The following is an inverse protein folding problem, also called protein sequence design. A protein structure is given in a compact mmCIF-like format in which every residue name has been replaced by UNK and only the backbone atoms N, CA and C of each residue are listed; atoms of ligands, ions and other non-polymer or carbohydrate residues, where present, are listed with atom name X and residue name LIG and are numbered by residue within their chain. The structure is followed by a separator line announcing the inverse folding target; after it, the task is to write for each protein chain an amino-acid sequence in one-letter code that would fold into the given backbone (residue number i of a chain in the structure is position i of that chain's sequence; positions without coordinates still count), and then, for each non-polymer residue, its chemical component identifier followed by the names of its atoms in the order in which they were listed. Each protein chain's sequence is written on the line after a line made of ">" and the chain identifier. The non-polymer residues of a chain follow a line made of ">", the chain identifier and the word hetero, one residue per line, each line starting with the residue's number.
data_IF_728590162884
#
_entry.id   IF_728590162884
#
_cell.length_a   1.000
_cell.length_b   1.000
_cell.length_c   1.000
_cell.angle_alpha   90.00
_cell.angle_beta   90.00
_cell.angle_gamma   90.00
#
_symmetry.space_group_name_H-M   'P 1'
#
loop_
_entity.id
_entity.type
_entity.pdbx_description
1 polymer ?
#
# COMPACT_ATOMS: atom_id res chain seq x y z
N UNK A 1 39.11 18.14 -20.65
CA UNK A 1 40.15 18.78 -19.94
C UNK A 1 40.16 18.15 -18.24
N UNK A 2 41.52 17.67 -18.56
CA UNK A 2 42.30 17.46 -17.09
C UNK A 2 41.66 17.21 -15.89
N UNK A 3 41.95 15.74 -15.87
CA UNK A 3 42.41 14.98 -14.66
C UNK A 3 42.27 15.64 -12.90
N UNK A 4 41.75 14.73 -12.31
CA UNK A 4 42.20 14.42 -10.78
C UNK A 4 43.82 14.27 -10.49
N UNK A 5 43.85 14.94 -9.54
CA UNK A 5 44.88 14.58 -8.55
C UNK A 5 44.98 14.98 -6.86
N UNK A 6 45.09 13.99 -6.12
CA UNK A 6 45.45 13.61 -4.59
C UNK A 6 46.93 14.46 -4.49
N UNK A 7 46.90 15.01 -3.65
CA UNK A 7 47.87 14.83 -2.34
C UNK A 7 47.50 15.63 -1.01
N UNK A 8 48.80 14.33 -0.01
CA UNK A 8 48.99 14.98 1.61
C UNK A 8 49.59 15.59 1.42
N UNK A 9 49.89 16.41 2.58
CA UNK A 9 50.79 17.62 2.89
C UNK A 9 50.91 17.32 4.77
N UNK A 10 51.80 16.69 5.40
CA UNK A 10 52.14 17.23 6.93
C UNK A 10 53.05 18.21 7.18
N UNK A 11 52.91 18.83 8.22
CA UNK A 11 53.40 19.40 8.77
C UNK A 11 53.76 19.79 9.85
N UNK A 12 55.27 19.32 10.14
CA UNK A 12 56.57 19.32 11.04
C UNK A 12 56.73 21.01 11.18
N UNK A 13 57.25 21.92 12.12
CA UNK A 13 57.51 21.76 13.39
C UNK A 13 57.74 22.39 14.36
N UNK A 14 58.64 22.74 15.41
CA UNK A 14 58.63 23.68 16.66
C UNK A 14 60.13 23.61 17.06
N UNK A 15 60.24 25.18 16.65
CA UNK A 15 62.10 25.59 17.28
C UNK A 15 61.86 26.93 17.16
N UNK A 16 62.33 27.64 18.42
CA UNK A 16 63.01 28.80 18.34
C UNK A 16 63.44 28.79 20.25
N UNK A 17 64.80 28.29 20.41
CA UNK A 17 65.93 28.88 20.76
C UNK A 17 65.89 30.20 21.73
N UNK A 18 66.11 30.06 22.71
CA UNK A 18 67.70 30.67 23.27
C UNK A 18 67.99 31.60 24.60
N UNK A 19 68.63 31.19 25.11
CA UNK A 19 70.19 31.74 26.14
C UNK A 19 69.94 32.71 27.10
N UNK A 20 70.26 32.24 28.34
CA UNK A 20 71.43 33.63 28.87
C UNK A 20 71.85 32.42 30.39
N UNK A 21 73.29 32.95 30.73
CA UNK A 21 74.26 32.49 31.20
C UNK A 21 74.47 33.63 32.83
N UNK A 22 75.18 33.87 33.43
CA UNK A 22 75.62 32.83 34.35
C UNK A 22 75.49 33.59 35.75
N UNK A 23 76.92 32.37 36.77
CA UNK A 23 77.36 32.74 38.08
C UNK A 23 76.81 32.45 39.54
N UNK A 24 78.07 31.85 39.87
CA UNK A 24 78.06 31.94 41.74
C UNK A 24 76.97 31.21 42.80
N UNK A 25 77.18 30.53 42.87
CA UNK A 25 76.90 29.95 44.72
C UNK A 25 77.20 30.95 45.68
N UNK A 26 76.58 31.21 46.74
CA UNK A 26 77.25 31.12 48.08
C UNK A 26 76.16 30.17 48.84
N UNK A 27 76.43 29.02 49.60
CA UNK A 27 75.70 28.14 50.29
C UNK A 27 75.20 28.76 51.63
N UNK A 28 74.19 28.90 51.61
CA UNK A 28 73.32 29.47 52.95
C UNK A 28 72.37 28.09 53.40
N UNK A 29 72.74 28.00 54.47
CA UNK A 29 72.09 26.84 55.08
C UNK A 29 71.24 27.46 55.76
N UNK A 30 69.68 26.97 55.19
CA UNK A 30 68.06 27.47 55.62
C UNK A 30 67.34 25.93 56.56
N UNK A 31 67.73 26.00 57.59
CA UNK A 31 67.12 24.70 58.93
C UNK A 31 65.49 24.07 58.55
N UNK A 32 65.32 22.58 58.06
CA UNK A 32 64.71 22.64 57.32
C UNK A 32 63.07 21.63 58.38
N UNK A 33 62.41 23.30 58.92
CA UNK A 33 61.81 23.47 59.82
C UNK A 33 60.18 23.65 59.64
N UNK A 34 59.77 23.91 58.33
CA UNK A 34 58.74 24.68 57.77
C UNK A 34 57.71 24.15 56.39
N UNK A 35 58.62 22.74 56.12
CA UNK A 35 57.89 21.99 55.14
C UNK A 35 56.58 21.67 55.39
N UNK A 36 55.17 22.33 55.61
CA UNK A 36 54.08 21.12 55.52
C UNK A 36 54.25 20.43 54.66
N UNK A 37 53.86 19.49 54.68
CA UNK A 37 53.96 18.35 53.28
C UNK A 37 52.73 18.53 53.02
N UNK A 38 52.86 18.89 51.07
CA UNK A 38 51.65 18.95 50.37
C UNK A 38 51.25 17.67 50.22
N UNK A 39 49.93 17.53 50.82
CA UNK A 39 50.14 15.64 51.00
C UNK A 39 49.83 15.64 49.96
N UNK A 40 50.34 14.77 48.84
CA UNK A 40 50.34 13.64 48.37
C UNK A 40 49.18 12.75 48.49
N UNK A 41 48.10 12.78 47.49
CA UNK A 41 47.22 11.87 47.81
C UNK A 41 47.78 10.39 48.05
N UNK A 42 47.62 9.61 49.00
CA UNK A 42 48.59 8.33 48.48
C UNK A 42 47.70 7.62 48.20
N UNK A 43 48.55 6.77 47.48
CA UNK A 43 48.43 5.87 46.06
C UNK A 43 46.81 4.93 46.50
N UNK A 44 46.63 5.06 48.00
CA UNK A 44 45.80 4.31 47.96
C UNK A 44 44.37 5.36 47.69
N UNK A 45 44.53 6.22 47.76
CA UNK A 45 43.36 7.31 47.15
C UNK A 45 43.31 7.62 45.95
N UNK A 46 44.29 7.73 45.43
CA UNK A 46 44.37 7.45 43.55
C UNK A 46 43.75 6.38 43.17
N UNK A 47 43.79 4.84 43.65
CA UNK A 47 43.39 4.05 42.95
C UNK A 47 41.78 4.02 43.15
N UNK A 48 41.20 4.14 45.05
CA UNK A 48 39.95 4.61 44.93
C UNK A 48 38.99 5.54 44.01
N UNK A 49 40.06 6.48 43.40
CA UNK A 49 39.36 7.63 43.09
C UNK A 49 39.25 7.35 41.09
N UNK A 50 40.38 6.20 40.81
CA UNK A 50 40.39 5.72 39.46
C UNK A 50 39.10 4.40 39.45
N UNK A 51 38.91 3.68 40.83
CA UNK A 51 38.22 2.45 40.79
C UNK A 51 36.42 3.26 40.74
N UNK A 52 36.52 4.57 41.32
CA UNK A 52 34.87 4.82 41.45
C UNK A 52 34.82 5.58 40.26
N UNK A 53 35.43 6.26 39.48
CA UNK A 53 35.37 6.38 37.80
C UNK A 53 35.06 5.78 37.02
N UNK A 54 35.69 4.45 37.11
CA UNK A 54 35.56 3.13 36.58
C UNK A 54 33.86 2.56 36.66
N UNK A 55 33.38 2.87 37.68
CA UNK A 55 32.62 2.18 38.25
C UNK A 55 31.29 3.32 37.84
N UNK A 56 32.12 4.66 37.75
CA UNK A 56 30.85 5.77 37.20
C UNK A 56 30.54 5.30 35.68
N UNK A 57 31.50 5.11 34.95
CA UNK A 57 31.51 5.18 33.60
C UNK A 57 30.61 3.57 32.92
N UNK A 58 31.16 2.40 33.85
CA UNK A 58 30.49 1.43 33.50
C UNK A 58 28.69 1.56 33.94
N UNK A 59 28.51 2.48 34.92
CA UNK A 59 26.92 2.75 35.33
C UNK A 59 26.77 3.52 34.39
N UNK A 60 27.20 4.90 33.64
CA UNK A 60 26.95 5.44 32.63
C UNK A 60 26.46 4.72 31.60
N UNK A 61 27.57 3.66 31.09
CA UNK A 61 27.38 2.75 30.16
C UNK A 61 26.26 1.74 29.98
N UNK A 62 25.96 1.14 31.16
CA UNK A 62 24.93 0.24 31.38
C UNK A 62 23.57 1.27 31.21
N UNK A 63 23.18 2.42 32.29
CA UNK A 63 22.21 3.27 32.08
C UNK A 63 22.05 3.53 30.24
N UNK A 64 23.13 4.05 29.68
CA UNK A 64 23.21 4.43 28.21
C UNK A 64 22.22 3.09 27.27
N UNK A 65 22.95 1.76 27.57
CA UNK A 65 22.54 0.29 26.87
C UNK A 65 20.97 0.22 27.54
N UNK A 66 20.59 0.37 28.17
CA UNK A 66 19.14 -0.31 28.99
C UNK A 66 18.16 0.97 28.37
N UNK A 67 18.50 2.27 28.61
CA UNK A 67 17.75 3.22 27.96
C UNK A 67 17.67 2.95 26.17
N UNK A 68 18.58 3.13 25.47
CA UNK A 68 18.65 2.75 24.01
C UNK A 68 17.96 1.24 24.06
N UNK A 69 18.14 0.10 24.67
CA UNK A 69 17.17 -1.03 24.59
C UNK A 69 15.71 -1.22 24.53
N UNK A 70 15.71 0.05 25.38
CA UNK A 70 14.43 0.11 26.24
C UNK A 70 13.58 1.06 24.95
N UNK A 71 14.10 2.44 24.34
CA UNK A 71 13.65 3.12 23.13
C UNK A 71 13.35 2.36 21.75
N UNK A 72 14.58 1.18 21.20
CA UNK A 72 14.80 0.28 20.42
C UNK A 72 13.25 -0.55 20.85
N UNK A 73 13.22 -1.38 21.89
CA UNK A 73 11.98 -2.21 22.08
C UNK A 73 10.07 -0.93 22.01
N UNK A 74 10.25 -0.01 22.35
CA UNK A 74 8.88 0.52 21.97
C UNK A 74 9.40 1.03 20.51
N UNK A 75 10.31 1.46 19.77
CA UNK A 75 10.27 1.43 18.24
C UNK A 75 9.60 0.49 17.52
N UNK A 76 9.76 -1.04 18.16
CA UNK A 76 9.51 -2.74 17.64
C UNK A 76 8.39 -2.61 17.38
N UNK A 77 7.73 -2.02 19.04
CA UNK A 77 5.83 -2.33 19.08
C UNK A 77 5.29 -1.21 18.41
N UNK A 78 5.65 -0.25 18.39
CA UNK A 78 5.13 0.68 17.37
C UNK A 78 5.36 0.69 15.94
N UNK A 79 6.32 -0.13 15.44
CA UNK A 79 6.22 -0.44 13.95
C UNK A 79 5.81 -1.11 13.68
N UNK A 80 5.46 -2.61 15.02
CA UNK A 80 4.70 -3.56 14.66
C UNK A 80 2.96 -3.47 14.85
N UNK A 81 2.39 -2.40 15.90
CA UNK A 81 1.06 -2.29 15.76
C UNK A 81 0.68 -1.00 14.40
N UNK A 82 1.77 0.10 13.92
CA UNK A 82 1.90 0.61 12.71
C UNK A 82 1.33 -0.30 11.13
N UNK A 83 2.08 -1.09 11.43
CA UNK A 83 2.03 -1.94 10.48
C UNK A 83 1.01 -3.50 10.32
N UNK A 84 0.87 -3.91 11.65
CA UNK A 84 -0.68 -4.54 11.95
C UNK A 84 -1.92 -3.85 11.39
N UNK A 85 -1.72 -1.89 11.62
CA UNK A 85 -3.09 -1.47 11.19
C UNK A 85 -2.70 -1.71 10.15
N UNK A 86 -2.28 -0.92 9.32
CA UNK A 86 -1.93 -0.75 7.76
C UNK A 86 -2.39 -2.40 6.85
N UNK A 87 -1.55 -3.19 7.55
CA UNK A 87 -2.08 -4.64 6.98
C UNK A 87 -3.73 -5.29 7.20
N UNK A 88 -4.30 -4.80 8.34
CA UNK A 88 -5.97 -4.81 9.43
C UNK A 88 -6.55 -3.70 8.57
N UNK A 89 -6.55 -2.77 7.74
CA UNK A 89 -7.15 -2.14 6.60
C UNK A 89 -7.85 -2.72 5.68
N UNK A 90 -8.65 -2.69 4.96
CA UNK A 90 -9.27 -3.52 3.72
C UNK A 90 -8.85 -2.96 2.70
N UNK A 91 -8.63 -2.94 1.73
CA UNK A 91 -8.12 -2.74 0.64
C UNK A 91 -9.05 -2.35 -0.85
N UNK A 92 -9.08 -1.30 -1.16
CA UNK A 92 -10.29 -1.12 -2.23
C UNK A 92 -10.55 -2.54 -2.96
N UNK A 93 -11.97 -2.71 -2.80
CA UNK A 93 -12.70 -3.93 -3.47
C UNK A 93 -12.24 -4.80 -2.67
N UNK A 94 -11.33 -5.09 -1.25
CA UNK A 94 -11.70 -6.34 -0.75
C UNK A 94 -13.25 -6.05 0.74
N UNK A 95 -13.48 -7.61 0.94
CA UNK A 95 -14.46 -7.37 1.85
C UNK A 95 -14.36 -7.20 3.44
N UNK A 96 -14.97 -6.42 4.10
CA UNK A 96 -14.70 -5.50 5.04
C UNK A 96 -14.60 -6.65 6.27
N UNK A 97 -15.32 -7.98 6.52
CA UNK A 97 -15.33 -8.17 7.46
C UNK A 97 -14.41 -9.65 7.95
N UNK A 98 -13.88 -9.70 6.61
CA UNK A 98 -12.40 -10.59 7.44
C UNK A 98 -12.58 -11.98 6.40
N UNK A 99 -14.05 -12.09 5.84
CA UNK A 99 -14.61 -13.60 5.35
C UNK A 99 -14.04 -14.38 4.27
N UNK A 100 -13.28 -13.35 3.41
CA UNK A 100 -12.64 -13.80 2.31
C UNK A 100 -10.93 -13.58 2.42
N UNK A 101 -10.74 -14.84 1.78
CA UNK A 101 -8.94 -14.78 1.89
C UNK A 101 -8.45 -13.79 1.01
N UNK A 102 -7.03 -13.03 1.59
CA UNK A 102 -6.66 -12.20 0.92
C UNK A 102 -5.93 -13.32 -0.57
N UNK A 103 -6.34 -12.03 -1.34
CA UNK A 103 -5.39 -11.95 -2.87
C UNK A 103 -4.47 -11.71 -3.11
N UNK A 104 -3.32 -12.44 -3.81
CA UNK A 104 -2.25 -11.61 -4.15
C UNK A 104 -2.73 -10.55 -5.54
N UNK A 105 -1.49 -9.24 -4.94
CA UNK A 105 -2.42 -8.31 -6.22
C UNK A 105 -0.85 -8.26 -7.30
N UNK A 106 -1.45 -8.24 -8.70
CA UNK A 106 -0.52 -8.42 -9.81
C UNK A 106 -0.75 -7.18 -10.71
N UNK A 107 0.43 -6.47 -11.26
CA UNK A 107 0.61 -5.40 -12.20
C UNK A 107 0.21 -6.16 -13.87
N UNK A 108 -1.14 -5.74 -14.21
CA UNK A 108 -1.25 -6.12 -15.26
C UNK A 108 -1.13 -5.06 -16.11
N UNK A 109 -0.92 -5.09 -17.48
CA UNK A 109 -1.77 -4.17 -18.49
C UNK A 109 -2.49 -4.74 -18.98
N UNK A 110 -3.55 -3.99 -20.24
CA UNK A 110 -4.89 -3.99 -20.17
C UNK A 110 -4.61 -4.30 -21.70
N UNK A 111 -5.00 -5.16 -23.12
CA UNK A 111 -5.24 -5.54 -24.27
C UNK A 111 -6.15 -5.47 -24.60
N UNK A 112 -5.96 -5.41 -25.90
CA UNK A 112 -7.28 -5.88 -26.53
C UNK A 112 -7.59 -7.73 -26.49
N UNK A 113 -8.97 -8.52 -26.23
CA UNK A 113 -8.49 -9.68 -26.39
C UNK A 113 -10.11 -9.93 -26.87
N UNK A 114 -9.24 -10.00 -27.98
CA UNK A 114 -10.40 -10.66 -29.49
C UNK A 114 -11.56 -12.13 -28.79
N UNK A 115 -10.98 -12.69 -27.77
CA UNK A 115 -11.90 -14.30 -27.48
C UNK A 115 -13.20 -13.47 -26.53
N UNK A 116 -13.10 -12.31 -26.36
CA UNK A 116 -14.09 -11.80 -25.61
C UNK A 116 -14.98 -10.42 -26.13
N UNK A 117 -14.52 -10.10 -27.67
CA UNK A 117 -15.22 -9.28 -28.07
C UNK A 117 -16.31 -9.37 -29.39
N UNK A 118 -17.39 -9.09 -29.55
CA UNK A 118 -17.69 -9.54 -30.78
C UNK A 118 -18.07 -8.29 -32.18
N UNK A 119 -17.58 -8.96 -33.24
CA UNK A 119 -17.37 -8.02 -34.29
C UNK A 119 -18.80 -8.16 -35.08
N UNK A 120 -19.10 -7.12 -36.24
CA UNK A 120 -19.89 -6.79 -36.41
C UNK A 120 -20.33 -7.53 -37.94
N UNK A 121 -19.73 -8.55 -38.29
CA UNK A 121 -19.20 -9.36 -39.07
C UNK A 121 -18.97 -10.54 -38.76
N UNK A 122 -19.51 -10.80 -37.42
CA UNK A 122 -19.34 -12.82 -36.50
C UNK A 122 -20.63 -13.19 -37.21
N UNK A 123 -20.44 -14.55 -37.18
CA UNK A 123 -21.17 -15.25 -37.53
C UNK A 123 -22.04 -15.60 -36.66
N UNK A 124 -23.30 -16.40 -36.39
CA UNK A 124 -24.10 -16.94 -35.29
C UNK A 124 -22.92 -17.95 -33.88
N UNK A 125 -22.24 -18.79 -34.69
CA UNK A 125 -21.51 -19.82 -34.12
C UNK A 125 -20.61 -19.13 -33.03
N UNK A 126 -19.93 -18.44 -34.10
CA UNK A 126 -18.93 -17.71 -33.19
C UNK A 126 -19.30 -16.66 -32.27
N UNK A 127 -20.39 -16.06 -32.23
CA UNK A 127 -20.92 -15.15 -31.06
C UNK A 127 -20.74 -16.12 -30.15
N UNK A 128 -21.94 -17.38 -30.65
CA UNK A 128 -21.91 -18.53 -29.54
C UNK A 128 -20.45 -19.09 -28.85
N UNK A 129 -19.54 -19.01 -29.22
CA UNK A 129 -18.30 -18.81 -28.89
C UNK A 129 -17.60 -17.83 -27.74
N UNK A 130 -17.95 -16.35 -28.39
CA UNK A 130 -17.78 -15.69 -27.27
C UNK A 130 -18.72 -15.64 -26.56
N UNK A 131 -20.23 -15.80 -26.26
CA UNK A 131 -20.43 -15.94 -25.12
C UNK A 131 -20.48 -16.87 -24.21
N UNK A 132 -20.19 -17.79 -24.71
CA UNK A 132 -19.32 -19.31 -23.69
C UNK A 132 -18.13 -18.55 -22.42
N UNK A 133 -17.40 -17.95 -24.12
CA UNK A 133 -16.22 -17.24 -23.38
C UNK A 133 -16.48 -16.65 -22.09
N UNK A 134 -17.30 -15.71 -22.25
CA UNK A 134 -17.98 -14.86 -20.51
C UNK A 134 -18.57 -15.87 -20.06
N UNK A 135 -19.44 -16.88 -20.17
CA UNK A 135 -20.02 -17.71 -18.96
C UNK A 135 -18.84 -18.11 -18.27
N UNK A 136 -17.46 -18.71 -19.00
CA UNK A 136 -16.65 -19.57 -18.42
C UNK A 136 -15.35 -18.77 -17.21
N UNK A 137 -16.31 -16.60 -16.93
CA UNK A 137 -15.65 -16.49 -16.35
C UNK A 137 -16.00 -16.54 -14.84
N UNK A 138 -16.92 -17.02 -14.72
CA UNK A 138 -17.78 -17.02 -13.06
C UNK A 138 -18.02 -18.64 -13.07
N UNK A 139 -17.06 -18.90 -12.00
CA UNK A 139 -17.15 -19.89 -11.23
C UNK A 139 -18.23 -20.72 -11.15
N UNK A 140 -18.16 -22.48 -11.39
CA UNK A 140 -19.37 -23.63 -10.64
C UNK A 140 -19.75 -22.61 -9.53
N UNK A 141 -21.44 -22.81 -9.10
CA UNK A 141 -21.78 -22.00 -7.60
C UNK A 141 -22.22 -20.55 -7.85
N UNK A 142 -21.73 -20.08 -9.20
CA UNK A 142 -21.83 -18.72 -9.60
C UNK A 142 -20.88 -17.40 -8.47
N UNK A 143 -20.05 -18.00 -7.54
CA UNK A 143 -19.20 -17.33 -6.80
C UNK A 143 -20.49 -17.12 -5.67
N UNK A 144 -21.38 -17.84 -4.71
CA UNK A 144 -22.11 -17.57 -3.63
C UNK A 144 -21.29 -18.60 -2.51
N UNK A 145 -21.30 -18.10 -1.31
CA UNK A 145 -20.40 -18.48 -0.66
C UNK A 145 -21.75 -18.78 0.84
N UNK A 146 -21.24 -19.62 1.68
CA UNK A 146 -21.99 -19.51 2.95
C UNK A 146 -21.29 -19.04 3.97
N UNK A 147 -21.90 -18.51 4.85
CA UNK A 147 -20.84 -17.69 6.15
C UNK A 147 -21.99 -18.19 7.36
N UNK A 148 -21.03 -18.55 8.17
CA UNK A 148 -21.40 -19.03 9.52
C UNK A 148 -21.78 -18.06 10.27
N UNK A 149 -22.79 -18.30 11.26
CA UNK A 149 -23.07 -17.06 12.08
C UNK A 149 -23.14 -15.71 11.56
N UNK A 150 -24.09 -15.29 10.84
CA UNK A 150 -23.81 -13.93 9.98
C UNK A 150 -24.25 -12.42 10.78
N UNK A 151 -24.74 -12.82 11.62
CA UNK A 151 -24.91 -11.83 12.52
C UNK A 151 -23.67 -11.63 13.71
N UNK A 152 -22.30 -11.99 13.32
CA UNK A 152 -21.25 -11.26 13.71
C UNK A 152 -20.59 -10.27 12.97
N UNK A 153 -21.32 -10.09 11.75
CA UNK A 153 -20.76 -9.39 10.67
C UNK A 153 -21.63 -8.43 9.95
N UNK A 154 -20.96 -7.27 9.22
CA UNK A 154 -21.88 -6.48 8.80
C UNK A 154 -22.58 -6.97 6.78
N UNK A 155 -23.25 -7.62 6.85
CA UNK A 155 -23.79 -8.10 5.74
C UNK A 155 -25.08 -7.78 5.53
N UNK A 156 -25.66 -7.52 4.29
CA UNK A 156 -26.82 -7.28 3.93
C UNK A 156 -27.78 -8.76 4.23
N UNK A 157 -28.75 -9.07 3.95
CA UNK A 157 -29.90 -10.52 4.27
C UNK A 157 -29.31 -11.54 3.03
N UNK A 158 -29.37 -12.21 3.77
CA UNK A 158 -28.96 -13.50 2.99
C UNK A 158 -29.51 -13.93 1.77
N UNK A 159 -28.94 -14.28 0.38
CA UNK A 159 -29.88 -15.17 -0.73
C UNK A 159 -30.57 -16.06 -0.26
N UNK A 160 -32.00 -16.70 -0.26
CA UNK A 160 -32.69 -17.55 -0.29
C UNK A 160 -32.38 -18.65 -1.62
N UNK A 161 -31.58 -19.52 -1.78
CA UNK A 161 -31.31 -20.55 -2.67
C UNK A 161 -32.01 -21.69 -2.56
N UNK A 162 -32.82 -21.71 -3.88
CA UNK A 162 -33.95 -23.13 -3.64
C UNK A 162 -33.15 -23.91 -5.04
N UNK A 163 -32.55 -25.18 -4.68
CA UNK A 163 -32.24 -26.02 -5.93
C UNK A 163 -33.69 -26.59 -6.58
N UNK A 164 -33.39 -25.75 -8.13
CA UNK A 164 -34.47 -25.98 -8.94
C UNK A 164 -35.58 -27.37 -9.01
N UNK A 165 -34.93 -28.70 -8.91
CA UNK A 165 -34.87 -29.83 -9.64
C UNK A 165 -35.63 -30.59 -7.93
N UNK A 166 -34.97 -30.10 -6.93
CA UNK A 166 -35.43 -31.63 -5.70
C UNK A 166 -36.11 -30.44 -4.51
N UNK A 167 -36.45 -29.32 -4.90
CA UNK A 167 -37.17 -28.28 -3.77
C UNK A 167 -36.16 -28.12 -2.48
N UNK A 168 -35.05 -28.24 -2.11
CA UNK A 168 -34.24 -28.71 -1.15
C UNK A 168 -33.75 -26.81 -1.30
N UNK A 169 -34.23 -26.45 -0.14
CA UNK A 169 -33.96 -25.52 0.37
C UNK A 169 -32.47 -25.64 0.56
N UNK A 170 -31.41 -24.56 0.21
CA UNK A 170 -29.97 -24.37 0.60
C UNK A 170 -29.91 -23.63 1.57
N UNK A 171 -28.56 -23.67 2.14
CA UNK A 171 -28.01 -23.05 3.36
C UNK A 171 -28.20 -21.29 2.82
N UNK A 172 -28.86 -20.03 3.65
CA UNK A 172 -28.69 -18.77 3.21
C UNK A 172 -26.30 -18.59 2.90
N UNK A 173 -27.16 -17.95 1.93
CA UNK A 173 -25.79 -17.35 0.63
C UNK A 173 -25.66 -16.14 0.61
N UNK A 174 -24.50 -15.64 0.34
CA UNK A 174 -24.20 -14.08 -0.30
C UNK A 174 -23.23 -14.52 -1.41
N UNK A 175 -23.25 -13.79 -2.63
CA UNK A 175 -22.53 -13.33 -3.75
C UNK A 175 -21.26 -12.97 -3.80
N UNK A 176 -20.04 -13.19 -4.41
CA UNK A 176 -18.80 -12.05 -4.51
C UNK A 176 -19.40 -11.38 -5.68
N UNK A 177 -19.06 -9.91 -5.14
CA UNK A 177 -19.79 -9.03 -6.32
C UNK A 177 -19.10 -8.78 -7.64
N UNK A 178 -17.79 -9.59 -7.86
CA UNK A 178 -17.14 -9.31 -8.91
C UNK A 178 -17.84 -10.14 -10.12
N UNK A 179 -18.77 -11.47 -9.19
CA UNK A 179 -19.39 -12.34 -10.70
C UNK A 179 -20.64 -11.89 -10.59
N UNK A 180 -21.20 -11.15 -9.74
CA UNK A 180 -22.66 -10.92 -10.43
C UNK A 180 -22.12 -9.54 -11.04
N UNK A 181 -21.37 -8.64 -11.39
CA UNK A 181 -20.87 -7.18 -11.80
C UNK A 181 -20.59 -8.26 -13.13
N UNK A 182 -19.61 -9.15 -13.28
CA UNK A 182 -19.25 -9.82 -14.84
C UNK A 182 -20.26 -10.29 -15.49
N UNK A 183 -21.51 -11.17 -14.92
CA UNK A 183 -22.70 -11.45 -15.19
C UNK A 183 -23.76 -10.13 -15.89
N UNK A 184 -24.20 -9.35 -15.12
CA UNK A 184 -24.59 -8.63 -15.38
C UNK A 184 -24.21 -7.82 -16.30
N UNK A 185 -22.51 -7.43 -16.85
CA UNK A 185 -22.45 -6.87 -17.76
C UNK A 185 -22.02 -7.47 -18.91
N UNK A 186 -21.66 -9.02 -18.98
CA UNK A 186 -22.42 -10.22 -19.68
C UNK A 186 -23.73 -10.09 -20.19
N UNK A 187 -25.12 -9.95 -19.28
CA UNK A 187 -26.37 -9.90 -19.46
C UNK A 187 -26.67 -8.71 -21.08
N UNK A 188 -25.94 -7.71 -20.43
CA UNK A 188 -26.04 -6.14 -21.41
C UNK A 188 -25.44 -6.22 -22.15
N UNK A 189 -23.99 -6.49 -22.73
CA UNK A 189 -23.38 -7.17 -24.05
C UNK A 189 -24.64 -7.97 -24.93
N UNK A 190 -25.11 -9.05 -24.28
CA UNK A 190 -25.88 -10.14 -25.14
C UNK A 190 -27.96 -9.38 -25.68
N UNK A 191 -28.14 -8.73 -24.40
CA UNK A 191 -28.96 -7.68 -24.91
C UNK A 191 -28.77 -7.02 -25.98
N UNK A 192 -28.01 -6.16 -25.95
CA UNK A 192 -27.35 -4.91 -26.73
C UNK A 192 -26.98 -6.13 -28.36
N UNK A 193 -26.18 -6.74 -28.08
CA UNK A 193 -25.68 -7.69 -29.73
C UNK A 193 -27.44 -8.25 -29.92
N UNK A 194 -28.10 -8.74 -29.24
CA UNK A 194 -29.16 -9.24 -30.16
C UNK A 194 -29.65 -7.77 -30.76
N UNK A 195 -30.13 -6.55 -30.14
CA UNK A 195 -30.64 -5.44 -30.72
C UNK A 195 -29.98 -5.15 -32.08
N UNK A 196 -28.24 -5.34 -31.96
CA UNK A 196 -27.88 -4.92 -32.93
C UNK A 196 -28.09 -5.77 -34.09
N UNK A 197 -27.77 -7.06 -34.17
CA UNK A 197 -28.17 -7.99 -35.27
C UNK A 197 -29.66 -8.14 -35.88
N UNK A 198 -30.28 -7.60 -34.80
CA UNK A 198 -31.80 -7.54 -35.50
C UNK A 198 -31.95 -6.41 -35.90
N UNK A 199 -31.46 -5.50 -35.97
CA UNK A 199 -31.03 -4.05 -36.95
C UNK A 199 -32.08 -2.77 -35.95
N UNK A 200 -31.96 -3.31 -34.94
CA UNK A 200 -32.93 -2.15 -33.85
C UNK A 200 -31.62 -0.89 -33.37
N UNK A 201 -30.57 -1.48 -33.35
CA UNK A 201 -29.73 -0.56 -33.55
C UNK A 201 -28.94 -0.18 -34.38
N UNK A 202 -28.81 1.46 -35.60
CA UNK A 202 -28.15 1.65 -36.27
C UNK A 202 -26.91 1.48 -36.47
N UNK A 203 -25.96 0.58 -37.48
CA UNK A 203 -24.83 0.61 -37.70
C UNK A 203 -23.99 1.57 -38.11
N UNK A 204 -23.05 1.78 -37.20
CA UNK A 204 -22.13 3.13 -36.74
C UNK A 204 -21.03 2.88 -36.21
N UNK A 205 -20.01 3.85 -35.99
CA UNK A 205 -18.77 3.72 -35.44
C UNK A 205 -18.93 3.64 -34.02
N UNK A 206 -20.04 4.55 -33.24
CA UNK A 206 -20.77 4.29 -31.80
C UNK A 206 -21.21 3.20 -31.60
N UNK A 207 -21.75 2.57 -32.73
CA UNK A 207 -21.94 0.94 -32.36
C UNK A 207 -21.37 -0.29 -32.15
N UNK A 208 -20.15 0.19 -33.21
CA UNK A 208 -19.01 -0.61 -33.12
C UNK A 208 -17.97 -0.55 -32.27
N UNK A 209 -18.18 0.81 -31.62
CA UNK A 209 -17.23 0.95 -30.46
C UNK A 209 -17.81 0.38 -28.95
N UNK A 210 -19.07 0.08 -28.72
CA UNK A 210 -19.50 -0.52 -27.83
C UNK A 210 -19.06 -1.56 -27.52
N UNK A 211 -18.94 -3.05 -28.36
CA UNK A 211 -18.59 -3.78 -28.35
C UNK A 211 -16.91 -4.16 -27.74
N UNK A 212 -15.69 -3.23 -28.02
CA UNK A 212 -14.61 -3.35 -26.70
C UNK A 212 -14.72 -2.57 -25.51
N UNK A 213 -15.85 -1.87 -25.34
CA UNK A 213 -15.99 -1.10 -24.34
C UNK A 213 -16.60 -2.32 -23.19
N UNK A 214 -17.09 -3.15 -23.40
CA UNK A 214 -17.70 -4.49 -22.90
C UNK A 214 -16.37 -4.83 -22.37
N UNK A 215 -15.36 -5.46 -23.08
CA UNK A 215 -14.19 -6.20 -23.00
C UNK A 215 -13.24 -5.32 -21.79
N UNK A 216 -13.21 -4.09 -22.62
CA UNK A 216 -12.27 -3.14 -21.21
C UNK A 216 -13.20 -2.89 -19.59
N UNK A 217 -14.68 -2.99 -20.31
CA UNK A 217 -15.21 -3.21 -18.66
C UNK A 217 -15.49 -4.40 -17.45
N UNK A 218 -15.08 -5.37 -18.10
CA UNK A 218 -15.06 -7.17 -18.30
C UNK A 218 -13.03 -6.98 -17.61
N UNK A 219 -12.26 -6.25 -18.62
CA UNK A 219 -10.97 -6.70 -17.59
C UNK A 219 -10.67 -5.46 -16.56
N UNK A 220 -11.58 -4.59 -16.29
CA UNK A 220 -11.50 -3.90 -14.68
C UNK A 220 -11.86 -4.01 -13.86
N UNK A 221 -12.96 -5.19 -14.34
CA UNK A 221 -13.85 -5.85 -13.32
C UNK A 221 -13.06 -6.66 -12.58
N UNK A 222 -12.59 -7.67 -13.51
CA UNK A 222 -11.27 -8.81 -12.79
C UNK A 222 -10.05 -8.33 -12.55
N UNK A 223 -9.72 -7.33 -13.43
CA UNK A 223 -8.74 -6.38 -12.52
C UNK A 223 -8.95 -5.86 -10.92
N UNK A 224 -10.11 -5.33 -10.71
CA UNK A 224 -10.44 -4.69 -9.54
C UNK A 224 -11.16 -5.84 -8.34
N UNK A 225 -11.46 -6.84 -9.31
CA UNK A 225 -11.83 -8.10 -7.98
C UNK A 225 -12.89 -8.01 -7.03
N UNK A 226 -13.41 -7.33 -7.04
CA UNK A 226 -14.81 -7.22 -5.92
C UNK A 226 -14.91 -8.02 -5.09
N UNK A 227 -14.43 -8.43 -3.73
CA UNK A 227 -14.87 -9.45 -3.14
C UNK A 227 -15.97 -8.94 -2.61
N UNK A 228 -16.31 -8.04 -1.67
CA UNK A 228 -17.84 -7.95 -1.23
C UNK A 228 -19.15 -8.43 -1.26
N UNK A 229 -19.34 -9.12 -0.15
CA UNK A 229 -20.87 -9.73 0.40
C UNK A 229 -21.99 -9.43 -0.47
N UNK A 230 -22.47 -9.85 -1.39
CA UNK A 230 -24.01 -8.93 -1.68
C UNK A 230 -24.86 -10.08 -1.32
N UNK A 231 -26.42 -9.68 -1.34
CA UNK A 231 -27.36 -10.48 -0.02
C UNK A 231 -28.66 -10.05 -1.00
N UNK A 232 -29.54 -10.30 -0.53
CA UNK A 232 -31.07 -10.54 -0.85
C UNK A 232 -30.92 -8.62 -0.93
N UNK A 233 -31.44 -7.83 -2.03
CA UNK A 233 -32.35 -6.72 -1.61
C UNK A 233 -33.82 -7.14 -1.01
N UNK A 234 -34.40 -6.68 -0.07
CA UNK A 234 -35.92 -6.64 0.22
C UNK A 234 -36.86 -6.18 -0.62
N UNK A 235 -36.47 -5.18 -1.68
CA UNK A 235 -37.39 -4.56 -2.09
C UNK A 235 -37.25 -5.62 -3.93
N UNK A 236 -36.68 -6.49 -4.30
CA UNK A 236 -36.35 -7.67 -5.64
C UNK A 236 -36.69 -8.98 -5.36
N UNK A 237 -36.99 -9.48 -6.08
CA UNK A 237 -37.41 -11.03 -6.30
C UNK A 237 -36.13 -11.79 -5.44
N UNK A 238 -37.35 -13.14 -4.38
CA UNK A 238 -36.33 -13.68 -4.29
C UNK A 238 -35.23 -14.62 -4.66
N UNK A 239 -33.75 -14.53 -3.95
CA UNK A 239 -33.10 -15.95 -4.75
C UNK A 239 -32.10 -15.36 -5.96
N UNK A 240 -32.38 -13.95 -5.63
CA UNK A 240 -30.92 -13.07 -6.95
C UNK A 240 -30.55 -12.06 -5.89
N UNK A 241 -29.11 -11.55 -6.27
CA UNK A 241 -29.05 -10.33 -5.56
C UNK A 241 -29.19 -9.27 -6.48
N UNK A 242 -29.50 -8.06 -5.89
CA UNK A 242 -29.58 -7.08 -6.83
C UNK A 242 -28.09 -5.89 -6.66
N UNK A 243 -27.14 -6.74 -5.76
CA UNK A 243 -25.92 -5.75 -5.36
C UNK A 243 -26.14 -4.77 -4.17
N UNK A 244 -27.85 -4.54 -4.38
CA UNK A 244 -27.59 -3.28 -3.37
C UNK A 244 -28.02 -3.77 -2.08
N UNK A 245 -27.82 -2.82 -0.87
CA UNK A 245 -27.43 -2.70 0.26
C UNK A 245 -26.33 -3.39 0.91
N UNK A 246 -25.19 -3.93 -0.01
CA UNK A 246 -24.12 -4.65 -0.11
C UNK A 246 -23.06 -3.01 0.76
N UNK A 247 -22.19 -3.49 1.44
CA UNK A 247 -21.40 -2.79 1.99
C UNK A 247 -19.69 -2.99 1.12
N UNK A 248 -19.58 -1.97 0.11
CA UNK A 248 -17.92 -1.40 -0.68
C UNK A 248 -16.88 -0.71 0.05
N UNK A 249 -15.95 -1.70 0.08
CA UNK A 249 -14.62 -0.66 0.39
C UNK A 249 -14.10 0.13 -0.92
N UNK A 250 -14.31 1.28 -0.62
CA UNK A 250 -13.93 2.52 -2.37
C UNK A 250 -13.10 3.08 -1.51
N UNK A 251 -12.47 3.67 -3.32
CA UNK A 251 -11.78 5.46 -2.99
C UNK A 251 -13.41 6.38 -2.89
N UNK A 252 -12.59 7.38 -2.25
CA UNK A 252 -13.11 8.97 -2.12
C UNK A 252 -13.59 8.98 -3.55
N UNK A 253 -14.76 8.68 -4.50
CA UNK A 253 -15.01 9.79 -5.80
C UNK A 253 -14.78 11.07 -5.70
N UNK A 254 -15.41 11.82 -4.82
CA UNK A 254 -15.27 13.10 -5.05
C UNK A 254 -13.80 13.82 -5.01
N UNK A 255 -12.96 13.12 -3.86
CA UNK A 255 -11.80 13.25 -3.84
C UNK A 255 -10.56 12.98 -5.78
N UNK A 256 -10.62 12.07 -6.31
CA UNK A 256 -11.01 12.13 -7.37
C UNK A 256 -11.00 13.18 -8.27
N UNK A 257 -12.66 13.08 -8.53
CA UNK A 257 -12.90 14.51 -9.31
C UNK A 257 -12.16 15.61 -9.27
N UNK A 258 -12.01 16.00 -7.37
CA UNK A 258 -11.08 17.51 -7.51
C UNK A 258 -9.85 17.04 -7.80
N UNK A 259 -9.00 16.04 -7.72
CA UNK A 259 -7.99 16.14 -8.23
C UNK A 259 -7.68 16.14 -9.53
N UNK A 260 -8.35 15.42 -10.41
CA UNK A 260 -8.69 15.86 -11.62
C UNK A 260 -8.64 16.89 -12.19
N UNK A 261 -9.46 17.79 -11.67
CA UNK A 261 -10.03 19.02 -11.91
C UNK A 261 -8.55 20.28 -11.81
N UNK A 262 -8.00 20.13 -10.53
CA UNK A 262 -6.97 20.61 -9.88
C UNK A 262 -5.30 20.47 -10.67
N UNK A 263 -5.28 18.55 -11.44
CA UNK A 263 -4.15 18.78 -12.53
C UNK A 263 -5.06 19.56 -13.85
N UNK A 264 -6.00 19.37 -14.37
CA UNK A 264 -6.28 20.55 -15.28
C UNK A 264 -6.13 21.41 -15.44
N UNK A 265 -6.17 22.58 -14.38
CA UNK A 265 -6.14 23.76 -13.97
C UNK A 265 -4.69 23.83 -14.12
N UNK A 266 -3.64 23.19 -13.76
CA UNK A 266 -2.17 23.57 -13.67
C UNK A 266 -1.59 22.78 -14.96
N UNK A 267 -2.38 22.30 -15.93
CA UNK A 267 -2.10 21.72 -17.13
C UNK A 267 -2.48 23.19 -17.81
N UNK A 268 -3.42 23.54 -17.82
CA UNK A 268 -3.80 24.71 -18.71
C UNK A 268 -2.89 25.82 -18.07
N UNK A 269 -2.81 26.56 -17.07
CA UNK A 269 -1.68 27.24 -16.77
C UNK A 269 -0.18 26.79 -17.51
N UNK A 270 0.31 25.60 -17.20
CA UNK A 270 1.23 25.66 -18.20
C UNK A 270 2.00 25.52 -19.99
N UNK A 271 0.50 24.99 -20.17
CA UNK A 271 0.09 25.11 -21.54
C UNK A 271 0.13 26.98 -21.93
N UNK A 272 -0.58 28.18 -21.56
CA UNK A 272 -0.19 29.46 -21.49
C UNK A 272 0.81 29.40 -20.94
N UNK A 273 1.66 29.63 -20.42
CA UNK A 273 3.21 29.46 -19.83
C UNK A 273 3.84 29.21 -20.73
N UNK A 274 4.30 28.25 -21.57
CA UNK A 274 4.80 27.94 -22.50
C UNK A 274 4.75 28.82 -24.02
N UNK A 275 3.17 28.92 -24.48
CA UNK A 275 2.86 29.60 -25.32
C UNK A 275 3.13 31.29 -24.98
N UNK A 276 3.57 31.81 -24.08
CA UNK A 276 4.33 33.24 -23.93
C UNK A 276 6.05 32.75 -24.37
N UNK A 277 6.42 31.94 -23.94
CA UNK A 277 7.70 31.61 -24.46
C UNK A 277 8.24 31.75 -25.46
N UNK A 278 7.40 31.30 -26.69
CA UNK A 278 7.38 31.36 -27.75
C UNK A 278 6.97 32.43 -28.60
N UNK A 279 6.53 33.37 -28.24
CA UNK A 279 6.80 34.50 -28.85
C UNK A 279 7.49 36.14 -28.75
N UNK A 280 8.88 35.31 -27.60
CA UNK A 280 9.87 36.27 -27.65
C UNK A 280 11.08 35.78 -28.75
#
# INVERSE_FOLDING_TARGET
>A
MSTQQNQHAQFKDKHEDRDDNPLLSPAYSYTDEDRKPLRHPSDSQQNTRRQNRLQLLYCLALLVTTTSTFFLSLFSIQLKETQSHVLNTPSLGEEINGLIPKYDRNAIQIWNDSSFVIGPDMTAPERARISSNWLSLIPDGHGYLHVDNPSRYILPPPVSMVKPHDNVQLPPAWALSVFHQIHCLHSILESYTNMYFDSIVPENKRSKHVYHCFDYLRQILMCSGDTSLEGQDPFHEPGETAGYGTTHMCKDYSQIVEGAKRSWAEYEELAFRKSKSTKL
#
